data_IF_383487503085
#
_entry.id   IF_383487503085
#
_cell.length_a   1.000
_cell.length_b   1.000
_cell.length_c   1.000
_cell.angle_alpha   90.00
_cell.angle_beta   90.00
_cell.angle_gamma   90.00
#
_symmetry.space_group_name_H-M   'P 1'
#
loop_
_entity.id
_entity.type
_entity.pdbx_description
1 polymer ?
#
# COMPACT_ATOMS: atom_id res chain seq x y z
N UNK A 1 7.29 -27.12 -27.51
CA UNK A 1 6.96 -26.57 -27.62
C UNK A 1 7.85 -25.29 -27.02
N UNK A 2 8.61 -24.61 -27.74
CA UNK A 2 10.04 -23.40 -28.10
C UNK A 2 8.51 -22.32 -28.08
N UNK A 3 9.09 -21.48 -26.82
CA UNK A 3 8.50 -20.55 -26.72
C UNK A 3 9.28 -19.35 -27.35
N UNK A 4 8.72 -18.57 -28.51
CA UNK A 4 9.68 -18.32 -29.30
C UNK A 4 10.37 -16.71 -28.66
N UNK A 5 11.15 -16.19 -29.03
CA UNK A 5 12.31 -15.11 -29.08
C UNK A 5 11.78 -13.92 -28.75
N UNK A 6 10.29 -13.46 -29.13
CA UNK A 6 9.46 -12.45 -28.65
C UNK A 6 9.40 -12.25 -27.15
N UNK A 7 9.43 -13.62 -26.44
CA UNK A 7 9.45 -13.17 -24.41
C UNK A 7 10.31 -13.66 -24.17
N UNK A 8 11.96 -13.67 -24.78
CA UNK A 8 12.83 -13.19 -24.01
C UNK A 8 12.78 -11.77 -23.63
N UNK A 9 12.77 -11.44 -22.06
CA UNK A 9 12.85 -10.36 -21.67
C UNK A 9 14.44 -10.21 -21.66
N UNK A 10 14.60 -9.43 -22.47
CA UNK A 10 16.08 -8.80 -22.73
C UNK A 10 16.43 -7.83 -21.71
N UNK A 11 15.73 -7.33 -20.42
CA UNK A 11 16.25 -5.95 -19.79
C UNK A 11 14.75 -5.96 -18.51
N UNK A 12 14.89 -6.33 -17.36
CA UNK A 12 16.30 -5.54 -16.29
C UNK A 12 15.71 -5.36 -14.88
N UNK A 13 17.14 -5.79 -14.16
CA UNK A 13 16.65 -5.67 -13.17
C UNK A 13 16.17 -4.00 -12.35
N UNK A 14 15.37 -4.25 -12.89
CA UNK A 14 14.62 -2.80 -12.06
C UNK A 14 13.07 -3.01 -11.65
N UNK A 15 12.60 -3.41 -10.65
CA UNK A 15 12.41 -2.20 -9.39
C UNK A 15 12.41 -2.62 -8.02
N UNK A 16 12.78 -3.92 -7.47
CA UNK A 16 12.58 -4.27 -6.41
C UNK A 16 13.20 -3.12 -5.54
N UNK A 17 13.97 -2.92 -5.06
CA UNK A 17 14.49 -1.67 -4.40
C UNK A 17 13.17 -0.57 -3.81
N UNK A 18 12.20 -0.03 -4.91
CA UNK A 18 11.62 0.89 -4.25
C UNK A 18 10.76 0.01 -3.55
N UNK A 19 10.08 -0.65 -3.38
CA UNK A 19 9.14 -2.14 -3.28
C UNK A 19 9.27 -2.02 -1.79
N UNK A 20 11.21 -2.49 -1.67
CA UNK A 20 11.41 -2.62 -0.19
C UNK A 20 11.15 -1.28 0.92
N UNK A 21 11.85 -0.34 0.03
CA UNK A 21 11.74 1.04 0.22
C UNK A 21 10.55 1.10 1.25
N UNK A 22 9.73 1.53 0.44
CA UNK A 22 8.06 1.90 1.20
C UNK A 22 7.74 0.53 1.81
N UNK A 23 7.77 -0.24 1.98
CA UNK A 23 7.42 -1.69 3.05
C UNK A 23 8.07 -1.28 4.03
N UNK A 24 9.91 -0.98 4.31
CA UNK A 24 10.20 -0.29 5.18
C UNK A 24 9.77 1.17 5.70
N UNK A 25 9.48 2.26 4.81
CA UNK A 25 8.68 3.51 5.54
C UNK A 25 7.32 2.92 6.28
N UNK A 26 6.51 2.13 5.65
CA UNK A 26 5.08 1.63 6.28
C UNK A 26 6.00 0.94 7.70
N UNK A 27 6.39 -0.10 7.44
CA UNK A 27 6.90 -0.59 9.05
C UNK A 27 7.25 0.38 10.03
N UNK A 28 8.19 1.23 9.71
CA UNK A 28 8.76 1.94 10.61
C UNK A 28 7.15 3.08 11.20
N UNK A 29 6.79 3.58 10.07
CA UNK A 29 5.33 4.29 10.70
C UNK A 29 4.29 3.18 11.95
N UNK A 30 4.21 1.95 11.26
CA UNK A 30 3.56 1.05 12.03
C UNK A 30 4.13 0.78 13.71
N UNK A 31 5.75 0.94 13.63
CA UNK A 31 6.65 1.18 15.15
C UNK A 31 6.36 2.04 15.82
N UNK A 32 6.70 3.04 15.33
CA UNK A 32 6.76 4.49 16.04
C UNK A 32 5.13 4.69 16.47
N UNK A 33 4.58 4.45 15.73
CA UNK A 33 2.96 4.42 16.30
C UNK A 33 2.56 3.59 17.62
N UNK A 34 3.26 2.26 17.11
CA UNK A 34 2.56 1.44 18.23
C UNK A 34 3.76 1.83 19.93
N UNK A 35 4.61 2.20 19.27
CA UNK A 35 5.21 2.54 20.29
C UNK A 35 5.31 4.07 21.29
N UNK A 36 4.40 4.67 20.32
CA UNK A 36 3.69 6.09 20.75
C UNK A 36 2.95 6.18 21.83
N UNK A 37 2.08 5.08 21.13
CA UNK A 37 0.94 4.40 21.65
C UNK A 37 0.21 3.79 22.87
N UNK A 38 1.78 2.55 23.13
CA UNK A 38 1.93 1.70 24.66
C UNK A 38 2.87 2.91 25.37
N UNK A 39 3.63 3.79 25.12
CA UNK A 39 3.58 4.55 26.00
C UNK A 39 2.75 6.06 26.61
N UNK A 40 1.86 6.13 25.56
CA UNK A 40 0.92 6.80 26.30
C UNK A 40 -0.54 5.88 27.33
N UNK A 41 -0.65 5.31 26.93
CA UNK A 41 -1.37 3.72 27.92
C UNK A 41 -0.53 3.76 28.95
N UNK A 42 0.20 3.58 29.01
CA UNK A 42 1.64 3.86 30.69
C UNK A 42 1.02 4.71 31.46
N UNK A 43 1.31 5.96 30.62
CA UNK A 43 0.99 7.54 31.09
C UNK A 43 -0.30 7.64 31.37
N UNK A 44 -1.36 6.76 31.72
CA UNK A 44 -2.70 7.03 31.90
C UNK A 44 -3.25 8.00 30.78
N UNK A 45 -2.37 8.18 29.56
CA UNK A 45 -3.48 9.24 28.92
C UNK A 45 -4.60 8.93 27.46
N UNK A 46 -4.13 7.29 27.28
CA UNK A 46 -4.71 6.44 26.47
C UNK A 46 -5.49 4.86 26.70
N UNK A 47 -6.75 4.61 26.69
CA UNK A 47 -6.90 3.46 26.68
C UNK A 47 -6.59 2.12 25.91
N UNK A 48 -5.83 0.85 26.63
CA UNK A 48 -5.81 -0.16 25.72
C UNK A 48 -7.05 -0.87 24.79
N UNK A 49 -7.87 -0.72 25.52
CA UNK A 49 -9.00 -1.29 24.76
C UNK A 49 -8.83 -1.62 23.54
N UNK A 50 -8.66 -1.39 22.61
CA UNK A 50 -8.80 -1.28 21.30
C UNK A 50 -7.19 -1.34 20.63
N UNK A 51 -6.44 -1.47 20.77
CA UNK A 51 -5.01 -0.93 20.15
C UNK A 51 -4.17 -2.30 20.25
N UNK A 52 -4.22 -3.46 19.86
CA UNK A 52 -3.38 -4.65 20.10
C UNK A 52 -1.98 -4.59 19.78
N UNK A 53 -1.62 -3.47 18.92
CA UNK A 53 -0.21 -3.05 18.43
C UNK A 53 0.36 -2.58 19.70
N UNK A 54 0.09 -1.47 19.96
CA UNK A 54 0.43 -0.40 21.74
C UNK A 54 0.26 -1.23 22.73
N UNK A 55 -0.20 -2.70 22.86
CA UNK A 55 -0.53 -3.68 23.94
C UNK A 55 1.14 -4.38 24.17
N UNK A 56 1.38 -4.74 22.19
CA UNK A 56 2.95 -5.69 22.44
C UNK A 56 4.08 -4.60 22.87
N UNK A 57 3.85 -2.91 22.69
CA UNK A 57 4.90 -1.90 23.30
C UNK A 57 4.62 -1.68 24.82
N UNK A 58 3.68 -1.96 25.61
CA UNK A 58 3.47 -1.97 26.64
C UNK A 58 3.64 -3.01 27.52
N UNK A 59 3.82 -4.11 27.44
CA UNK A 59 4.70 -5.49 27.50
C UNK A 59 6.57 -5.16 27.77
N UNK A 60 7.29 -3.81 26.26
CA UNK A 60 8.18 -3.92 26.05
C UNK A 60 8.46 -2.78 27.20
N UNK A 61 7.45 -1.89 27.43
CA UNK A 61 7.91 -0.37 28.40
C UNK A 61 7.52 -0.55 29.44
N UNK A 62 7.09 -1.46 30.01
CA UNK A 62 6.59 -2.25 31.71
C UNK A 62 8.08 -1.53 32.44
N UNK A 63 7.59 -0.65 33.47
CA UNK A 63 8.85 -0.91 34.24
C UNK A 63 9.56 0.34 34.15
N UNK A 64 9.42 0.74 32.99
CA UNK A 64 9.87 2.31 32.82
C UNK A 64 9.30 2.97 33.38
N UNK A 65 10.87 4.54 33.78
CA UNK A 65 10.57 5.45 34.64
C UNK A 65 9.37 6.71 33.68
N UNK A 66 8.54 6.90 34.28
CA UNK A 66 7.67 8.36 33.50
C UNK A 66 8.31 9.80 32.69
N UNK A 67 9.75 9.76 33.28
CA UNK A 67 10.88 10.84 32.19
C UNK A 67 10.97 9.86 30.73
N UNK A 68 11.30 8.57 31.18
CA UNK A 68 12.02 7.90 30.08
C UNK A 68 10.83 7.42 29.00
N UNK A 69 9.66 7.42 29.22
CA UNK A 69 8.44 7.07 28.63
C UNK A 69 8.04 8.18 27.90
N UNK A 70 7.72 9.59 28.28
CA UNK A 70 7.51 11.09 27.68
C UNK A 70 8.96 11.45 26.51
N UNK A 71 9.72 11.01 26.82
CA UNK A 71 10.84 10.97 25.58
C UNK A 71 10.75 9.97 24.18
N UNK A 72 10.43 9.09 24.83
CA UNK A 72 10.05 7.64 23.76
C UNK A 72 8.91 8.27 23.23
N UNK A 73 8.03 9.19 23.84
CA UNK A 73 6.76 9.53 23.25
C UNK A 73 7.14 10.42 22.14
N UNK A 74 7.87 11.08 22.70
CA UNK A 74 8.07 12.79 21.39
C UNK A 74 9.19 12.40 20.40
N UNK A 75 10.09 11.63 20.95
CA UNK A 75 10.78 11.30 20.02
C UNK A 75 10.33 10.42 18.54
N UNK A 76 9.61 9.35 19.23
CA UNK A 76 8.29 8.60 17.73
C UNK A 76 7.65 9.43 17.46
N UNK A 77 7.05 10.58 17.91
CA UNK A 77 5.99 11.92 17.36
C UNK A 77 6.87 12.55 16.48
N UNK A 78 8.04 12.93 16.39
CA UNK A 78 8.89 13.49 15.67
C UNK A 78 9.23 12.88 14.35
N UNK A 79 10.00 11.38 15.20
CA UNK A 79 9.95 10.32 13.89
C UNK A 79 8.97 10.23 12.71
N UNK A 80 7.77 9.46 13.99
CA UNK A 80 6.33 9.45 12.30
C UNK A 80 5.95 10.40 11.89
N UNK A 81 5.91 11.69 11.78
CA UNK A 81 5.77 12.88 11.65
C UNK A 81 6.62 12.86 10.60
N UNK A 82 8.33 12.97 10.58
CA UNK A 82 9.35 12.77 9.37
C UNK A 82 9.09 11.76 8.80
N UNK A 83 8.96 10.63 8.91
CA UNK A 83 8.77 9.37 7.69
C UNK A 83 7.23 9.17 7.21
N UNK A 84 6.63 10.10 7.64
CA UNK A 84 4.91 10.33 7.19
C UNK A 84 5.53 11.45 5.83
N UNK A 85 5.85 12.52 6.22
CA UNK A 85 6.35 13.66 5.29
C UNK A 85 7.16 12.92 4.37
N UNK A 86 8.04 12.29 4.57
CA UNK A 86 9.08 11.60 3.41
C UNK A 86 7.85 10.47 2.31
N UNK A 87 7.33 9.67 3.04
CA UNK A 87 6.34 8.67 2.70
C UNK A 87 5.24 9.36 1.72
N UNK A 88 5.24 10.74 2.16
CA UNK A 88 3.60 11.33 1.00
C UNK A 88 4.51 11.86 0.12
N UNK A 89 5.60 13.08 0.32
CA UNK A 89 6.43 13.19 -0.71
C UNK A 89 6.68 11.84 -2.39
N UNK A 90 6.80 10.62 -1.40
CA UNK A 90 7.38 9.59 -2.34
C UNK A 90 5.93 8.85 -2.85
N UNK A 91 4.70 9.11 -2.55
CA UNK A 91 3.68 8.56 -2.75
C UNK A 91 3.25 8.81 -4.66
N UNK A 92 3.47 10.09 -4.92
CA UNK A 92 2.81 10.15 -6.25
C UNK A 92 4.12 9.47 -7.31
N UNK A 93 5.39 9.75 -6.61
CA UNK A 93 6.68 9.09 -7.84
C UNK A 93 6.71 7.64 -7.62
N UNK A 94 5.97 6.62 -6.86
CA UNK A 94 6.15 5.49 -6.72
C UNK A 94 4.98 3.96 -7.42
N UNK A 95 5.21 3.22 -7.19
CA UNK A 95 4.10 1.97 -8.16
C UNK A 95 2.89 2.09 -6.76
N UNK A 96 3.46 2.64 -5.56
CA UNK A 96 1.55 2.79 -4.88
C UNK A 96 0.80 3.42 -5.02
N UNK A 97 1.51 4.96 -6.15
CA UNK A 97 0.22 5.76 -6.72
C UNK A 97 -0.83 4.81 -7.17
N UNK A 98 -0.74 3.47 -7.70
CA UNK A 98 -1.87 2.82 -7.66
C UNK A 98 -2.81 2.45 -6.93
N UNK A 99 -2.95 2.78 -5.67
CA UNK A 99 -3.87 3.16 -4.85
C UNK A 99 -5.08 3.50 -4.63
N UNK A 100 -4.58 4.92 -5.19
CA UNK A 100 -5.46 6.14 -5.42
C UNK A 100 -6.43 5.76 -6.90
N UNK A 101 -5.16 5.71 -7.67
CA UNK A 101 -5.71 5.79 -9.48
C UNK A 101 -6.53 4.58 -9.34
N UNK A 102 -6.27 3.45 -8.56
CA UNK A 102 -7.50 1.75 -8.57
C UNK A 102 -8.61 2.41 -8.35
N UNK A 103 -8.82 3.23 -6.77
CA UNK A 103 -10.09 3.71 -6.76
C UNK A 103 -11.11 4.45 -7.82
N UNK A 104 -10.58 5.03 -8.23
CA UNK A 104 -11.08 6.16 -9.37
C UNK A 104 -11.35 4.81 -10.47
N UNK A 105 -10.46 4.20 -10.84
CA UNK A 105 -10.69 2.81 -12.04
C UNK A 105 -11.46 2.00 -11.65
N UNK A 106 -12.18 1.42 -10.72
CA UNK A 106 -12.91 0.59 -9.85
C UNK A 106 -14.29 1.33 -10.05
N UNK A 107 -14.59 2.84 -9.51
CA UNK A 107 -15.45 3.88 -9.49
C UNK A 107 -16.13 3.56 -10.85
N UNK A 108 -15.22 4.49 -11.82
CA UNK A 108 -15.95 4.41 -13.04
C UNK A 108 -15.73 3.08 -14.27
N UNK A 109 -15.79 2.03 -13.39
CA UNK A 109 -15.52 0.72 -14.14
C UNK A 109 -16.79 0.28 -14.58
N UNK A 110 -16.74 -0.01 -15.67
CA UNK A 110 -18.63 -0.37 -16.65
C UNK A 110 -18.30 -1.91 -15.60
N UNK A 111 -19.57 -1.78 -15.30
CA UNK A 111 -20.14 -3.19 -14.87
C UNK A 111 -20.25 -4.50 -16.09
N UNK A 112 -21.07 -3.46 -17.22
CA UNK A 112 -21.26 -4.72 -18.25
C UNK A 112 -20.08 -4.45 -18.84
N UNK A 113 -19.16 -5.31 -19.68
CA UNK A 113 -17.98 -5.29 -20.48
C UNK A 113 -18.77 -5.21 -21.21
N UNK A 114 -18.75 -4.09 -22.46
CA UNK A 114 -19.36 -4.21 -23.96
C UNK A 114 -18.06 -5.26 -24.34
N UNK A 115 -18.97 -5.89 -25.08
CA UNK A 115 -17.49 -6.96 -26.11
C UNK A 115 -16.87 -6.25 -26.90
N UNK A 116 -16.00 -5.69 -26.52
CA UNK A 116 -14.97 -5.27 -27.46
C UNK A 116 -14.24 -6.65 -28.44
N UNK A 117 -15.01 -6.30 -29.50
CA UNK A 117 -15.02 -7.50 -30.78
C UNK A 117 -13.37 -7.68 -31.20
N UNK A 118 -13.26 -9.46 -30.98
CA UNK A 118 -11.82 -9.64 -31.65
C UNK A 118 -12.26 -9.18 -33.34
N UNK A 119 -11.58 -8.36 -33.89
CA UNK A 119 -11.76 -8.27 -35.04
C UNK A 119 -11.64 -9.67 -36.00
N UNK A 120 -12.45 -10.15 -36.56
CA UNK A 120 -12.77 -11.51 -37.07
C UNK A 120 -12.47 -11.06 -38.81
N UNK A 121 -11.27 -11.01 -39.49
CA UNK A 121 -10.94 -10.53 -40.97
C UNK A 121 -11.85 -11.55 -41.92
N UNK A 122 -12.98 -12.16 -41.72
CA UNK A 122 -13.50 -12.96 -42.63
C UNK A 122 -14.82 -12.61 -42.87
N UNK A 123 -15.27 -11.57 -42.88
CA UNK A 123 -16.81 -11.02 -42.77
C UNK A 123 -16.98 -10.18 -43.82
N UNK A 124 -17.54 -10.00 -44.72
CA UNK A 124 -18.17 -9.22 -45.86
C UNK A 124 -19.00 -7.73 -45.11
N UNK A 125 -19.96 -8.63 -44.75
CA UNK A 125 -21.31 -7.80 -44.04
C UNK A 125 -21.77 -8.09 -42.89
N UNK A 126 -21.52 -6.82 -42.16
CA UNK A 126 -21.42 -7.19 -40.87
C UNK A 126 -22.78 -7.13 -39.78
N UNK A 127 -23.95 -6.15 -40.66
CA UNK A 127 -25.44 -6.29 -41.01
C UNK A 127 -25.92 -7.63 -40.61
N UNK A 128 -25.57 -8.44 -41.26
CA UNK A 128 -26.39 -9.41 -41.65
C UNK A 128 -26.16 -10.85 -40.27
N UNK A 129 -25.66 -10.57 -39.01
CA UNK A 129 -26.11 -11.13 -38.02
C UNK A 129 -26.96 -10.65 -37.00
N UNK A 130 -28.16 -12.16 -37.11
CA UNK A 130 -28.77 -12.22 -35.38
C UNK A 130 -28.26 -11.78 -34.48
N UNK A 131 -27.40 -12.33 -34.00
CA UNK A 131 -26.32 -12.15 -32.71
C UNK A 131 -24.91 -11.83 -32.99
N UNK A 132 -24.70 -10.69 -32.42
CA UNK A 132 -22.99 -10.27 -32.89
C UNK A 132 -22.39 -11.29 -31.19
N UNK A 133 -22.10 -12.32 -30.98
CA UNK A 133 -21.84 -13.26 -30.18
C UNK A 133 -22.43 -14.35 -29.40
N UNK A 134 -22.56 -15.27 -29.19
CA UNK A 134 -23.43 -16.28 -28.64
C UNK A 134 -24.42 -15.63 -28.59
#
# INVERSE_FOLDING_TARGET
ISRPARYEFKHGKAHKFHAYLVLGLISLLMVTDMAMDGSGILLGEKSAFWLPGANSAVYLFHGLSQNTLKSIFLWNYWLHILTLMVFLNYLPLGKHFHIITGLFNVFFRKLKKGSIKPPRWDIENIEELDSLGV
#
